data_IF_476934320540
#
_entry.id   IF_476934320540
#
_cell.length_a   1.000
_cell.length_b   1.000
_cell.length_c   1.000
_cell.angle_alpha   90.00
_cell.angle_beta   90.00
_cell.angle_gamma   90.00
#
_symmetry.space_group_name_H-M   'P 1'
#
loop_
_entity.id
_entity.type
_entity.pdbx_description
1 polymer ?
#
# COMPACT_ATOMS: atom_id res chain seq x y z
N UNK A 1 9.85 -14.11 -9.03
CA UNK A 1 9.31 -13.22 -8.47
C UNK A 1 9.19 -12.40 -9.27
N UNK A 2 8.95 -11.43 -9.86
CA UNK A 2 9.16 -10.16 -10.58
C UNK A 2 8.18 -8.87 -9.09
N UNK A 3 9.02 -8.14 -8.77
CA UNK A 3 8.70 -7.40 -8.11
C UNK A 3 8.98 -5.87 -8.80
N UNK A 4 7.55 -5.69 -9.73
CA UNK A 4 7.48 -4.45 -10.28
C UNK A 4 8.50 -4.44 -11.78
N UNK A 5 7.97 -3.10 -12.36
CA UNK A 5 8.41 -3.28 -14.07
C UNK A 5 9.52 -1.56 -13.30
N UNK A 6 10.63 -2.18 -12.86
CA UNK A 6 11.64 -1.52 -11.93
C UNK A 6 12.09 -0.45 -13.00
N UNK A 7 12.53 -0.91 -14.52
CA UNK A 7 12.72 0.20 -15.62
C UNK A 7 11.97 1.18 -15.87
N UNK A 8 10.44 1.11 -15.63
CA UNK A 8 9.24 2.07 -15.84
C UNK A 8 9.71 3.61 -14.13
N UNK A 9 10.51 3.42 -13.64
CA UNK A 9 11.17 4.23 -12.45
C UNK A 9 12.09 5.28 -12.69
N UNK A 10 11.99 6.71 -12.83
CA UNK A 10 12.78 7.81 -13.34
C UNK A 10 14.02 7.62 -12.44
N UNK A 11 13.81 6.92 -11.76
CA UNK A 11 15.27 6.51 -11.06
C UNK A 11 16.37 5.41 -11.68
N UNK A 12 16.34 5.31 -12.63
CA UNK A 12 16.76 4.35 -13.33
C UNK A 12 17.38 5.40 -14.90
N UNK A 13 18.53 5.90 -14.95
CA UNK A 13 19.09 6.16 -16.34
C UNK A 13 19.13 5.30 -17.79
N UNK A 14 18.85 5.54 -19.04
CA UNK A 14 19.34 4.72 -20.08
C UNK A 14 19.94 3.17 -20.04
N UNK A 15 21.10 3.66 -19.29
CA UNK A 15 21.78 2.24 -19.30
C UNK A 15 21.57 1.47 -18.29
N UNK A 16 21.12 1.57 -17.17
CA UNK A 16 20.13 0.52 -16.19
C UNK A 16 18.75 0.19 -16.98
N UNK A 17 18.18 1.08 -17.12
CA UNK A 17 16.46 0.48 -17.52
C UNK A 17 17.24 -0.32 -18.69
N UNK A 18 17.78 -0.50 -19.81
CA UNK A 18 18.04 -1.60 -20.78
C UNK A 18 18.40 -2.65 -20.47
N UNK A 19 19.42 -2.79 -18.94
CA UNK A 19 19.75 -3.65 -18.15
C UNK A 19 18.45 -4.62 -17.74
N UNK A 20 17.82 -3.87 -16.91
CA UNK A 20 16.58 -4.32 -16.40
C UNK A 20 15.82 -4.76 -17.43
N UNK A 21 15.36 -4.40 -18.38
CA UNK A 21 14.90 -4.90 -19.57
C UNK A 21 15.15 -6.22 -20.03
N UNK A 22 16.46 -6.56 -20.08
CA UNK A 22 16.68 -7.46 -20.69
C UNK A 22 16.71 -8.52 -19.78
N UNK A 23 17.32 -8.47 -18.15
CA UNK A 23 16.54 -9.17 -16.92
C UNK A 23 15.29 -9.88 -17.60
N UNK A 24 14.61 -8.63 -17.65
CA UNK A 24 12.73 -9.32 -17.61
C UNK A 24 12.67 -10.26 -18.84
N UNK A 25 13.38 -9.62 -20.35
CA UNK A 25 12.78 -10.78 -21.05
C UNK A 25 14.08 -11.88 -20.47
N UNK A 26 14.50 -12.11 -20.03
CA UNK A 26 15.56 -13.59 -19.48
C UNK A 26 14.58 -14.21 -18.68
N UNK A 27 14.02 -13.66 -17.58
CA UNK A 27 13.08 -14.13 -16.70
C UNK A 27 12.06 -14.65 -17.82
N UNK A 28 11.35 -14.07 -18.56
CA UNK A 28 10.13 -14.08 -19.05
C UNK A 28 9.96 -15.70 -20.14
N UNK A 29 11.63 -15.58 -20.92
CA UNK A 29 11.94 -16.86 -21.42
C UNK A 29 12.33 -18.45 -20.86
N UNK A 30 13.30 -18.34 -19.54
CA UNK A 30 13.78 -18.87 -19.39
C UNK A 30 13.54 -19.18 -17.73
N UNK A 31 12.72 -18.76 -16.82
CA UNK A 31 12.08 -19.11 -15.58
C UNK A 31 11.30 -20.26 -15.67
N UNK A 32 11.17 -21.36 -15.34
CA UNK A 32 10.10 -22.18 -15.35
C UNK A 32 8.97 -21.72 -14.90
N UNK A 33 9.03 -21.00 -13.84
CA UNK A 33 7.32 -20.62 -13.94
C UNK A 33 7.72 -18.53 -13.14
N UNK A 34 6.31 -17.84 -13.57
CA UNK A 34 6.95 -16.75 -13.60
C UNK A 34 5.88 -16.39 -12.25
N UNK A 35 6.03 -15.68 -11.35
CA UNK A 35 5.12 -15.04 -10.48
C UNK A 35 5.15 -13.47 -10.46
N UNK A 36 4.12 -12.93 -10.43
CA UNK A 36 4.11 -11.44 -10.52
C UNK A 36 3.15 -11.06 -9.10
N UNK A 37 3.53 -9.52 -8.91
CA UNK A 37 2.34 -9.51 -7.99
C UNK A 37 1.36 -8.25 -8.29
N UNK A 38 0.55 -8.13 -9.66
CA UNK A 38 -0.34 -7.08 -9.88
C UNK A 38 -0.95 -8.10 -10.87
N UNK A 39 -2.07 -7.91 -11.20
CA UNK A 39 -2.91 -8.34 -12.72
C UNK A 39 -2.41 -7.72 -13.95
N UNK A 40 -2.11 -6.20 -13.25
CA UNK A 40 -1.14 -5.36 -14.60
C UNK A 40 -0.06 -6.07 -15.13
N UNK A 41 0.99 -6.64 -14.02
CA UNK A 41 2.26 -7.41 -14.67
C UNK A 41 1.92 -8.31 -15.30
N UNK A 42 0.70 -8.92 -14.88
CA UNK A 42 0.24 -10.32 -15.54
C UNK A 42 -0.14 -9.95 -16.90
N UNK A 43 -1.00 -9.41 -17.45
CA UNK A 43 -1.25 -9.08 -18.32
C UNK A 43 0.15 -8.33 -19.70
N UNK A 44 0.76 -7.31 -18.59
CA UNK A 44 2.16 -7.14 -19.89
C UNK A 44 2.80 -8.45 -20.23
N UNK A 45 2.89 -9.54 -19.08
CA UNK A 45 3.99 -10.80 -19.23
C UNK A 45 3.64 -11.13 -20.62
N UNK A 46 2.00 -11.48 -20.49
CA UNK A 46 1.27 -12.70 -21.38
C UNK A 46 1.10 -11.18 -22.85
N UNK A 47 1.03 -10.04 -22.89
CA UNK A 47 1.32 -9.66 -24.44
C UNK A 47 2.70 -9.45 -24.66
N UNK A 48 3.52 -9.00 -23.72
CA UNK A 48 4.71 -8.74 -24.39
C UNK A 48 5.58 -9.88 -24.30
N UNK A 49 5.72 -10.96 -24.09
CA UNK A 49 5.91 -12.21 -23.84
C UNK A 49 5.32 -13.08 -24.40
N UNK A 50 4.30 -13.25 -24.69
CA UNK A 50 2.95 -14.42 -24.97
C UNK A 50 3.64 -15.34 -23.50
N UNK A 51 3.98 -15.20 -22.40
CA UNK A 51 4.51 -15.60 -21.06
C UNK A 51 3.23 -15.62 -20.10
N UNK A 52 2.96 -16.68 -20.40
CA UNK A 52 1.88 -16.35 -18.45
C UNK A 52 2.72 -16.89 -17.50
N UNK A 53 1.83 -16.44 -16.32
CA UNK A 53 2.43 -15.91 -15.02
C UNK A 53 1.12 -15.99 -13.94
N UNK A 54 1.81 -16.11 -13.05
CA UNK A 54 0.83 -16.65 -11.17
C UNK A 54 0.35 -15.52 -10.46
N UNK A 55 -0.20 -14.77 -10.79
CA UNK A 55 -0.37 -13.87 -9.70
C UNK A 55 -0.61 -14.14 -8.14
N UNK A 56 0.55 -13.64 -7.56
CA UNK A 56 0.91 -13.78 -6.32
C UNK A 56 0.87 -12.70 -5.37
N UNK A 57 0.50 -11.92 -4.43
CA UNK A 57 0.66 -10.41 -3.66
C UNK A 57 1.49 -10.61 -3.10
N UNK A 58 1.77 -9.16 -3.09
CA UNK A 58 2.68 -9.32 -1.24
C UNK A 58 1.80 -9.32 -0.17
N UNK A 59 2.86 -10.53 0.50
CA UNK A 59 2.09 -10.93 2.09
C UNK A 59 2.44 -9.52 3.06
N UNK A 60 0.97 -9.27 4.06
CA UNK A 60 1.54 -8.33 4.74
C UNK A 60 0.92 -9.05 6.58
N UNK A 61 1.86 -8.41 7.35
CA UNK A 61 1.79 -9.09 9.05
C UNK A 61 0.51 -8.24 9.28
N UNK A 62 -0.11 -9.04 9.85
CA UNK A 62 -1.91 -8.50 10.17
C UNK A 62 -1.57 -7.99 11.51
N UNK A 63 -1.90 -6.71 11.56
CA UNK A 63 -1.74 -6.03 12.88
C UNK A 63 -3.40 -6.52 14.05
N UNK A 64 -2.61 -7.12 15.31
CA UNK A 64 -4.10 -7.19 16.10
C UNK A 64 -4.11 -5.72 16.42
N UNK A 65 -5.59 -5.40 16.78
CA UNK A 65 -5.92 -3.97 17.20
C UNK A 65 -5.38 -4.25 18.49
N UNK A 66 -4.82 -2.83 18.78
CA UNK A 66 -4.13 -2.39 20.03
C UNK A 66 -4.69 -1.45 20.44
N UNK A 67 -4.77 -0.88 21.97
CA UNK A 67 -4.91 0.30 22.95
C UNK A 67 -4.35 1.50 22.77
N UNK A 68 -4.19 2.27 22.92
CA UNK A 68 -3.17 4.00 22.77
C UNK A 68 -2.65 3.88 24.52
N UNK A 69 -1.42 3.66 23.56
CA UNK A 69 -0.71 3.62 25.22
C UNK A 69 0.24 4.78 24.47
N UNK A 70 1.39 4.19 23.79
CA UNK A 70 2.36 5.06 23.44
C UNK A 70 2.03 6.58 22.90
N UNK A 71 1.13 5.73 21.58
CA UNK A 71 0.78 7.66 20.68
C UNK A 71 0.50 8.35 22.17
N UNK A 72 -0.26 8.09 22.49
CA UNK A 72 -1.22 8.94 23.93
C UNK A 72 0.08 9.15 24.46
N UNK A 73 0.60 8.80 25.28
CA UNK A 73 2.01 9.68 25.85
C UNK A 73 2.96 10.04 25.14
N UNK A 74 3.32 9.85 24.14
CA UNK A 74 4.05 10.70 22.98
C UNK A 74 3.59 11.83 21.94
N UNK A 75 1.91 12.09 21.85
CA UNK A 75 1.13 12.91 20.93
C UNK A 75 0.04 13.54 21.17
N UNK A 76 -0.59 12.86 22.63
CA UNK A 76 -1.59 13.15 23.45
C UNK A 76 -2.83 12.43 22.47
N UNK A 77 -2.92 11.32 21.67
CA UNK A 77 -3.96 11.09 20.76
C UNK A 77 -4.51 9.84 21.45
N UNK A 78 -6.14 10.11 21.14
CA UNK A 78 -6.81 8.83 21.36
C UNK A 78 -7.79 8.40 20.40
N UNK A 79 -8.15 6.97 20.43
CA UNK A 79 -8.81 6.44 19.75
C UNK A 79 -9.56 7.04 19.02
N UNK A 80 -10.15 6.74 17.78
CA UNK A 80 -10.93 8.64 16.76
C UNK A 80 -10.40 9.82 17.16
N UNK A 81 -9.70 10.19 17.42
CA UNK A 81 -9.08 11.26 17.31
C UNK A 81 -8.48 12.27 16.17
N UNK A 82 -8.12 11.29 15.18
CA UNK A 82 -7.19 11.74 14.41
C UNK A 82 -6.96 10.96 12.98
N UNK A 83 -6.82 11.73 12.23
CA UNK A 83 -6.86 11.21 10.29
C UNK A 83 -5.11 10.28 10.70
N UNK A 84 -4.85 9.44 9.89
CA UNK A 84 -3.77 8.79 9.70
C UNK A 84 -3.34 8.88 8.22
N UNK A 85 -2.08 9.24 7.68
CA UNK A 85 -1.67 8.63 6.80
C UNK A 85 -0.38 7.91 7.15
N UNK A 86 0.42 6.75 6.33
CA UNK A 86 1.53 6.15 6.79
C UNK A 86 2.06 6.03 5.42
N UNK A 87 3.51 6.82 5.28
CA UNK A 87 4.01 6.61 3.60
C UNK A 87 5.18 7.50 4.17
N UNK A 88 6.00 7.15 2.98
CA UNK A 88 7.29 8.40 3.05
C UNK A 88 6.71 9.96 2.19
N UNK A 89 7.21 10.65 2.82
CA UNK A 89 6.46 11.73 2.57
C UNK A 89 7.21 12.34 1.41
N UNK A 90 7.21 12.06 0.01
CA UNK A 90 7.02 12.05 -1.43
C UNK A 90 5.80 12.50 -2.30
N UNK A 91 6.24 13.58 -3.35
CA UNK A 91 5.18 13.77 -4.32
C UNK A 91 4.15 12.72 -4.44
N UNK A 92 4.85 11.12 -5.16
CA UNK A 92 4.03 10.30 -6.00
C UNK A 92 2.95 9.45 -4.83
N UNK A 93 3.20 9.94 -2.91
CA UNK A 93 2.39 9.67 -2.17
C UNK A 93 1.23 10.72 -1.78
N UNK A 94 1.32 11.39 -2.80
CA UNK A 94 0.32 12.44 -2.31
C UNK A 94 -0.12 13.50 -0.92
N UNK A 95 0.91 13.20 -0.38
CA UNK A 95 0.76 13.75 1.40
C UNK A 95 0.55 15.58 1.11
N UNK A 96 1.07 16.37 0.17
CA UNK A 96 1.26 17.30 -0.37
C UNK A 96 -0.58 17.36 -0.41
N UNK A 97 -1.43 16.47 -1.31
CA UNK A 97 -3.09 16.49 -1.90
C UNK A 97 -3.81 16.74 -0.26
N UNK A 98 -3.38 15.97 0.35
CA UNK A 98 -4.03 15.33 1.85
C UNK A 98 -3.66 16.37 2.81
N UNK A 99 -2.41 17.29 2.58
CA UNK A 99 -2.32 18.54 3.89
C UNK A 99 -3.33 19.41 3.31
N UNK A 100 -3.44 19.92 2.12
CA UNK A 100 -4.02 21.05 1.61
C UNK A 100 -5.80 20.64 1.64
N UNK A 101 -6.12 19.37 1.47
CA UNK A 101 -7.45 19.37 1.79
C UNK A 101 -7.88 19.31 3.05
N UNK A 102 -7.19 18.78 3.81
CA UNK A 102 -7.43 19.25 5.16
C UNK A 102 -7.05 20.37 6.02
N UNK A 103 -6.45 21.22 5.10
CA UNK A 103 -6.32 22.87 5.85
C UNK A 103 -7.52 23.94 5.20
N UNK A 104 -8.26 23.06 4.13
CA UNK A 104 -9.27 23.67 3.54
C UNK A 104 -10.79 23.45 4.77
N UNK A 105 -10.54 22.01 5.70
CA UNK A 105 -11.33 21.90 6.49
C UNK A 105 -11.16 21.98 7.92
N UNK A 106 -12.45 22.51 8.78
CA UNK A 106 -12.23 23.17 9.97
C UNK A 106 -12.57 21.81 10.97
N UNK A 107 -11.73 20.65 10.85
CA UNK A 107 -11.97 19.54 11.58
C UNK A 107 -11.41 19.64 13.09
N UNK A 108 -12.76 18.26 13.79
CA UNK A 108 -11.51 18.50 15.11
C UNK A 108 -10.63 17.39 15.14
N UNK A 109 -10.34 16.31 14.16
CA UNK A 109 -9.03 15.22 13.96
C UNK A 109 -8.33 15.69 13.86
N UNK A 110 -7.08 15.53 14.80
CA UNK A 110 -5.87 15.70 14.06
C UNK A 110 -5.04 15.41 12.78
N UNK A 111 -4.16 15.59 12.00
CA UNK A 111 -3.84 15.09 11.18
C UNK A 111 -2.30 14.51 11.48
N UNK A 112 -1.98 13.14 11.05
CA UNK A 112 -0.84 12.40 11.72
C UNK A 112 -0.11 12.05 10.63
N UNK A 113 0.96 12.76 9.90
CA UNK A 113 1.82 12.23 8.92
C UNK A 113 2.85 10.77 9.49
N UNK A 114 2.56 10.56 9.59
CA UNK A 114 4.18 9.07 9.53
C UNK A 114 4.71 8.54 8.14
N UNK A 115 5.84 9.02 8.43
CA UNK A 115 6.82 8.50 7.78
C UNK A 115 8.20 9.80 7.66
N UNK A 116 8.89 8.99 6.94
CA UNK A 116 10.62 9.94 6.95
C UNK A 116 9.98 10.98 5.67
N UNK A 117 10.97 12.20 6.38
CA UNK A 117 10.68 12.83 5.05
C UNK A 117 11.84 13.38 4.55
N UNK A 118 12.30 13.06 2.71
CA UNK A 118 13.55 13.25 2.59
C UNK A 118 13.61 14.41 2.52
N UNK A 119 15.64 14.89 2.60
CA UNK A 119 16.13 15.63 2.45
C UNK A 119 15.65 16.75 0.98
N UNK A 120 15.04 16.83 0.33
CA UNK A 120 14.56 17.36 -1.11
C UNK A 120 14.14 18.91 -1.02
N UNK A 121 13.77 19.26 -1.85
CA UNK A 121 13.20 20.59 -1.78
C UNK A 121 11.56 20.68 -1.36
N UNK A 122 11.06 19.23 -2.28
CA UNK A 122 9.92 19.06 -1.62
C UNK A 122 9.77 19.03 -0.53
N UNK A 123 10.56 17.99 0.17
CA UNK A 123 10.86 17.36 1.63
C UNK A 123 10.85 18.71 2.77
N UNK A 124 11.57 19.85 2.09
CA UNK A 124 11.37 21.26 3.02
C UNK A 124 10.35 21.98 2.86
N UNK A 125 9.50 22.10 1.71
CA UNK A 125 8.76 22.57 1.33
C UNK A 125 7.49 21.67 2.44
N UNK A 126 7.31 20.94 2.70
CA UNK A 126 6.61 19.79 3.50
C UNK A 126 6.35 19.97 5.28
N UNK A 127 7.41 20.12 5.57
CA UNK A 127 8.00 20.51 6.40
C UNK A 127 7.36 21.61 7.33
N UNK A 128 7.75 22.74 6.17
CA UNK A 128 7.30 24.24 6.67
C UNK A 128 6.08 24.14 6.50
N UNK A 129 5.49 23.24 5.88
CA UNK A 129 3.61 23.53 5.85
C UNK A 129 2.75 23.18 6.86
N UNK A 130 3.69 21.45 7.15
CA UNK A 130 3.69 21.04 8.49
C UNK A 130 3.82 21.70 10.36
N UNK A 131 4.69 22.33 10.00
CA UNK A 131 5.05 23.33 11.02
C UNK A 131 4.59 24.40 11.39
N UNK A 132 3.95 24.48 10.03
CA UNK A 132 2.89 25.98 10.19
C UNK A 132 1.50 25.46 11.04
N UNK A 133 0.96 24.50 10.93
CA UNK A 133 -0.11 23.96 11.45
C UNK A 133 -0.30 23.02 12.67
N UNK A 134 -0.64 23.62 13.82
CA UNK A 134 -0.44 22.70 14.80
C UNK A 134 -0.98 21.77 15.25
N UNK A 135 -1.96 21.46 14.15
CA UNK A 135 -2.93 20.42 13.70
C UNK A 135 -2.49 19.17 13.44
N UNK A 136 -0.95 19.58 12.86
CA UNK A 136 -0.56 18.23 12.10
C UNK A 136 0.38 17.68 12.88
N UNK A 137 0.96 16.23 13.42
CA UNK A 137 1.95 15.57 13.57
C UNK A 137 2.52 15.17 12.91
N UNK A 138 3.63 15.42 12.42
CA UNK A 138 4.75 14.46 12.08
C UNK A 138 5.05 13.76 13.22
N UNK A 139 5.49 11.82 12.88
CA UNK A 139 5.86 11.31 13.88
C UNK A 139 7.64 11.01 13.71
N UNK A 140 7.62 10.80 12.35
CA UNK A 140 8.96 10.30 11.51
C UNK A 140 8.74 9.03 11.34
N UNK A 141 9.95 8.01 11.29
CA UNK A 141 9.61 6.59 10.68
C UNK A 141 9.03 5.85 12.28
N UNK A 142 7.87 5.09 12.25
CA UNK A 142 7.55 4.59 13.49
C UNK A 142 7.41 3.14 12.74
N UNK A 143 7.33 2.38 13.81
CA UNK A 143 7.56 0.55 13.59
C UNK A 143 7.14 0.29 15.03
N UNK A 144 6.56 -0.99 14.92
CA UNK A 144 6.13 -2.27 15.85
C UNK A 144 5.22 -1.13 16.90
N UNK A 145 4.84 -1.50 17.64
CA UNK A 145 3.87 -1.40 18.38
C UNK A 145 3.39 0.46 18.57
N UNK A 146 4.26 1.52 17.52
CA UNK A 146 3.50 2.29 17.85
C UNK A 146 2.84 2.72 16.59
N UNK A 147 3.18 1.99 15.58
CA UNK A 147 2.87 1.78 14.31
C UNK A 147 1.42 1.32 14.41
N UNK A 148 1.63 -0.51 15.36
CA UNK A 148 -0.20 -0.81 15.45
C UNK A 148 -0.84 0.03 16.11
N UNK A 149 -0.46 0.73 16.99
CA UNK A 149 -1.32 1.79 18.13
C UNK A 149 -1.82 2.71 16.76
N UNK A 150 -1.19 3.71 15.69
CA UNK A 150 -1.56 4.19 14.95
C UNK A 150 -2.49 3.88 14.24
N UNK A 151 -2.40 2.69 13.63
CA UNK A 151 -3.37 2.07 12.42
C UNK A 151 -4.52 1.45 13.64
N UNK A 152 -4.33 0.93 14.35
CA UNK A 152 -5.85 0.34 15.40
C UNK A 152 -6.52 1.35 15.66
N UNK A 153 -6.03 2.86 15.97
CA UNK A 153 -7.10 4.00 17.06
C UNK A 153 -7.01 5.19 16.11
N UNK A 154 -6.84 5.20 14.57
CA UNK A 154 -7.02 6.04 13.89
C UNK A 154 -8.81 5.98 13.39
N UNK A 155 -9.04 7.45 13.23
CA UNK A 155 -10.48 7.68 13.07
C UNK A 155 -10.94 7.48 11.44
N UNK A 156 -9.98 7.61 10.79
CA UNK A 156 -9.58 7.19 8.83
C UNK A 156 -8.63 6.97 8.36
N UNK A 157 -7.74 6.17 8.17
CA UNK A 157 -6.71 6.21 7.29
C UNK A 157 -6.84 6.58 5.88
N UNK A 158 -5.92 7.63 5.25
CA UNK A 158 -6.03 7.79 3.88
C UNK A 158 -4.71 7.79 3.04
N UNK A 159 -4.72 7.48 2.08
CA UNK A 159 -3.68 6.76 1.34
C UNK A 159 -3.92 7.71 0.13
N UNK A 160 -3.61 8.81 -0.35
CA UNK A 160 -3.78 10.04 -1.51
C UNK A 160 -2.77 9.67 -2.42
N UNK A 161 -2.13 8.50 -2.61
CA UNK A 161 -1.30 8.07 -3.66
C UNK A 161 -1.43 8.31 -5.45
N UNK A 162 -0.63 9.26 -5.75
CA UNK A 162 -0.48 9.13 -7.11
C UNK A 162 -0.62 8.13 -7.86
N UNK A 163 0.47 6.70 -7.24
CA UNK A 163 1.54 5.85 -8.07
C UNK A 163 1.70 4.81 -6.70
N UNK A 164 1.14 3.53 -7.09
CA UNK A 164 1.43 2.26 -6.57
C UNK A 164 1.45 1.50 -7.19
N UNK A 165 2.11 0.42 -6.46
CA UNK A 165 2.80 -1.06 -6.62
C UNK A 165 1.23 -1.96 -5.98
N UNK A 166 1.61 -2.40 -4.65
CA UNK A 166 0.93 -2.58 -3.87
C UNK A 166 1.49 -1.86 -2.55
N UNK A 167 0.02 -1.15 -1.60
CA UNK A 167 0.49 -0.38 -0.49
C UNK A 167 0.40 -1.31 0.73
N UNK A 168 1.49 -1.58 1.07
CA UNK A 168 1.41 -2.43 2.53
C UNK A 168 0.61 -1.76 3.45
N UNK A 169 0.56 -0.26 3.84
CA UNK A 169 0.28 0.89 4.52
C UNK A 169 -1.18 0.06 4.50
N UNK A 170 -1.64 0.08 3.74
CA UNK A 170 -3.53 0.27 3.06
C UNK A 170 -3.67 -0.96 3.81
N UNK A 171 -2.97 -2.28 3.59
CA UNK A 171 -3.09 -3.71 4.03
C UNK A 171 -3.00 -3.55 5.43
N UNK A 172 -2.22 -3.39 5.73
CA UNK A 172 -1.82 -2.91 7.41
C UNK A 172 -2.84 -2.41 8.22
N UNK A 173 -3.56 -1.08 7.75
CA UNK A 173 -4.62 -0.53 7.95
C UNK A 173 -6.27 -0.96 8.25
N UNK A 174 -6.79 -1.55 6.68
CA UNK A 174 -7.69 -2.35 6.64
C UNK A 174 -7.24 -3.78 7.69
N UNK A 175 -6.11 -4.76 7.46
CA UNK A 175 -5.97 -5.71 8.46
C UNK A 175 -6.24 -5.86 9.91
N UNK A 176 -6.66 -4.30 10.67
CA UNK A 176 -7.40 -4.02 12.27
C UNK A 176 -8.14 -3.43 11.69
N UNK A 177 -8.81 -3.46 10.54
CA UNK A 177 -10.38 -2.76 10.82
C UNK A 177 -10.28 -1.49 10.48
N UNK A 178 -9.40 -0.64 10.43
CA UNK A 178 -8.80 0.89 9.83
C UNK A 178 -10.02 0.92 8.59
N UNK A 179 -10.84 2.30 8.90
CA UNK A 179 -11.39 2.56 7.44
C UNK A 179 -10.54 3.03 6.84
N UNK A 180 -10.60 2.82 5.19
CA UNK A 180 -9.61 3.75 4.16
C UNK A 180 -10.15 4.60 3.20
N UNK A 181 -9.96 5.34 3.28
CA UNK A 181 -10.17 6.40 2.16
C UNK A 181 -8.77 6.49 1.48
N UNK A 182 -8.88 6.10 0.01
CA UNK A 182 -7.67 6.09 -1.11
C UNK A 182 -8.09 6.82 -2.19
N UNK A 183 -7.13 7.21 -2.73
CA UNK A 183 -6.92 7.24 -4.31
C UNK A 183 -7.10 6.67 -5.22
N UNK A 184 -8.45 6.83 -6.34
CA UNK A 184 -9.02 6.21 -7.45
C UNK A 184 -8.00 5.13 -8.02
N UNK A 185 -7.10 5.55 -7.84
CA UNK A 185 -6.09 4.79 -8.95
C UNK A 185 -5.93 3.42 -8.78
N UNK A 186 -5.98 2.27 -9.92
CA UNK A 186 -6.10 0.81 -9.79
C UNK A 186 -5.78 0.31 -8.64
N UNK A 187 -4.35 0.20 -8.19
CA UNK A 187 -3.45 -0.46 -7.27
C UNK A 187 -4.50 -0.25 -6.04
N UNK A 188 -5.23 0.95 -5.52
CA UNK A 188 -5.72 1.24 -4.70
C UNK A 188 -6.99 0.37 -4.11
N UNK A 189 -7.83 1.04 -5.50
CA UNK A 189 -9.32 0.43 -6.05
C UNK A 189 -9.11 -1.15 -5.87
N UNK A 190 -8.55 -2.21 -6.14
CA UNK A 190 -8.24 -3.47 -6.68
C UNK A 190 -8.59 -3.92 -5.21
N UNK A 191 -7.81 -3.20 -4.21
CA UNK A 191 -7.61 -3.84 -2.47
C UNK A 191 -8.69 -3.54 -2.06
N UNK A 192 -9.40 -2.08 -2.24
CA UNK A 192 -10.40 -1.78 -1.28
C UNK A 192 -11.33 -2.33 -1.50
N UNK A 193 -11.86 -2.60 -2.70
CA UNK A 193 -12.92 -3.44 -3.28
C UNK A 193 -14.17 -1.80 -2.54
N UNK A 194 -15.17 -2.95 -2.33
CA UNK A 194 -16.88 -2.52 -1.84
C UNK A 194 -15.71 -2.07 0.14
N UNK A 195 -14.79 -2.33 0.71
CA UNK A 195 -14.71 -1.69 2.16
C UNK A 195 -13.98 -0.42 2.04
N UNK A 196 -13.33 0.37 0.99
CA UNK A 196 -12.99 1.80 1.45
C UNK A 196 -13.39 2.83 0.61
N UNK A 197 -13.41 3.70 0.77
CA UNK A 197 -14.07 4.79 -0.07
C UNK A 197 -13.04 5.63 -1.09
N UNK A 198 -13.27 5.79 -1.98
CA UNK A 198 -12.56 6.39 -2.69
C UNK A 198 -12.58 7.99 -3.50
N UNK A 199 -11.94 8.59 -3.57
CA UNK A 199 -11.59 10.25 -4.73
C UNK A 199 -10.75 10.02 -5.09
N UNK A 200 -11.03 11.21 -6.07
CA UNK A 200 -10.27 11.27 -7.50
C UNK A 200 -8.89 11.78 -6.88
N UNK A 201 -7.44 11.01 -7.61
CA UNK A 201 -5.90 10.92 -7.50
C UNK A 201 -6.04 12.52 -8.08
N UNK A 202 -4.67 13.08 -7.56
CA UNK A 202 -4.75 14.52 -7.81
C UNK A 202 -5.51 15.41 -7.47
N UNK A 203 -6.53 15.51 -6.57
CA UNK A 203 -7.36 16.10 -6.77
C UNK A 203 -7.79 16.83 -4.66
N UNK A 204 -6.94 17.84 -4.62
CA UNK A 204 -7.36 17.75 -3.26
C UNK A 204 -8.92 18.37 -2.77
N UNK A 205 -9.52 18.97 -3.60
CA UNK A 205 -10.94 19.03 -3.37
C UNK A 205 -12.14 18.29 -3.49
N UNK A 206 -11.58 17.33 -4.38
CA UNK A 206 -12.27 15.95 -4.30
C UNK A 206 -11.93 15.05 -3.09
N UNK A 207 -10.89 14.81 -2.78
CA UNK A 207 -10.39 14.48 -1.26
C UNK A 207 -10.95 15.31 -0.23
N UNK A 208 -11.20 16.92 0.14
CA UNK A 208 -11.73 17.70 1.23
C UNK A 208 -12.95 17.05 1.01
N UNK A 209 -13.53 16.66 0.50
CA UNK A 209 -15.39 16.59 0.13
C UNK A 209 -15.14 15.41 0.31
N UNK A 210 -14.72 14.03 -0.04
CA UNK A 210 -14.42 12.45 0.42
C UNK A 210 -13.93 12.25 2.18
N UNK A 211 -13.18 13.29 2.85
CA UNK A 211 -12.66 13.43 3.98
C UNK A 211 -13.86 13.65 5.06
N UNK A 212 -14.67 15.64 4.49
CA UNK A 212 -15.93 15.33 5.15
C UNK A 212 -16.99 15.00 5.34
N UNK A 213 -17.09 13.66 4.30
CA UNK A 213 -18.42 12.79 4.29
C UNK A 213 -17.80 11.38 4.67
N UNK A 214 -16.63 11.05 5.41
CA UNK A 214 -16.09 9.92 5.35
C UNK A 214 -16.23 9.70 7.19
N UNK A 215 -15.95 11.62 7.57
CA UNK A 215 -16.07 11.97 9.21
C UNK A 215 -17.01 11.85 9.39
N UNK A 216 -18.27 12.13 8.86
CA UNK A 216 -19.42 12.42 9.36
C UNK A 216 -20.26 11.43 9.42
N UNK A 217 -19.77 10.15 8.27
CA UNK A 217 -20.62 8.56 8.04
C UNK A 217 -20.33 7.25 9.64
N UNK A 218 -21.38 7.08 10.31
CA UNK A 218 -21.11 6.10 10.94
C UNK A 218 -20.27 5.27 10.24
N UNK A 219 -19.17 4.53 11.35
CA UNK A 219 -18.43 3.44 11.30
C UNK A 219 -19.44 2.31 11.12
N UNK A 220 -19.35 1.21 9.90
CA UNK A 220 -19.86 0.06 9.49
C UNK A 220 -18.91 -0.85 10.59
N UNK A 221 -19.45 -1.66 11.49
CA UNK A 221 -18.72 -2.31 12.32
C UNK A 221 -18.65 -3.66 11.36
N UNK A 222 -19.69 -4.41 10.73
CA UNK A 222 -19.60 -5.18 10.11
C UNK A 222 -18.85 -5.24 8.88
N UNK A 223 -18.85 -4.25 7.93
CA UNK A 223 -18.31 -4.41 6.87
C UNK A 223 -16.48 -4.23 7.48
N UNK A 224 -16.33 -3.51 8.56
CA UNK A 224 -14.95 -3.49 8.93
C UNK A 224 -14.60 -4.85 9.16
N UNK A 225 -15.70 -6.21 9.72
CA UNK A 225 -15.02 -7.21 9.82
C UNK A 225 -14.84 -8.18 8.67
N UNK A 226 -15.87 -7.74 7.66
CA UNK A 226 -15.61 -8.55 6.45
C UNK A 226 -14.26 -8.17 6.02
N UNK A 227 -13.88 -6.75 5.79
CA UNK A 227 -12.82 -6.39 5.32
C UNK A 227 -11.50 -6.96 6.44
N UNK A 228 -11.25 -6.80 7.24
CA UNK A 228 -10.26 -7.86 8.39
C UNK A 228 -10.03 -9.47 7.76
N UNK A 229 -11.32 -10.11 7.13
CA UNK A 229 -11.34 -11.26 7.07
C UNK A 229 -11.24 -11.37 5.12
N UNK A 230 -11.37 -10.47 4.37
CA UNK A 230 -10.48 -10.66 3.23
C UNK A 230 -9.39 -9.83 3.44
N UNK A 231 -8.65 -9.53 3.72
CA UNK A 231 -7.19 -9.47 4.37
C UNK A 231 -6.66 -10.41 4.68
N UNK A 232 -7.20 -11.51 5.33
CA UNK A 232 -6.74 -12.61 6.03
C UNK A 232 -6.33 -13.59 4.88
N UNK A 233 -7.29 -13.56 4.54
CA UNK A 233 -7.78 -14.71 3.14
C UNK A 233 -6.72 -14.62 2.09
N UNK A 234 -6.68 -13.04 1.49
CA UNK A 234 -5.89 -12.97 0.53
C UNK A 234 -4.46 -12.22 0.13
N UNK A 235 -4.30 -11.77 1.64
CA UNK A 235 -2.83 -10.44 1.43
C UNK A 235 -2.21 -11.54 3.08
N UNK A 236 -2.61 -12.37 4.00
CA UNK A 236 -2.00 -12.87 5.12
C UNK A 236 -0.78 -13.60 4.47
N UNK A 237 0.38 -13.88 5.09
CA UNK A 237 1.65 -13.99 5.26
C UNK A 237 1.78 -15.83 4.83
N UNK A 238 0.88 -16.12 5.77
CA UNK A 238 0.57 -17.76 6.11
C UNK A 238 -0.11 -18.34 4.56
N UNK A 239 -1.05 -17.65 4.21
CA UNK A 239 -1.47 -17.82 2.53
C UNK A 239 -0.77 -18.07 1.22
N UNK A 240 0.01 -16.58 1.54
CA UNK A 240 0.98 -16.37 0.35
C UNK A 240 2.57 -17.18 -0.23
N UNK A 241 2.56 -17.75 1.56
CA UNK A 241 3.84 -18.76 1.88
C UNK A 241 3.29 -19.82 0.99
N UNK A 242 2.49 -20.28 1.32
CA UNK A 242 1.18 -21.96 0.78
C UNK A 242 0.99 -21.59 -0.67
N UNK A 243 0.76 -20.69 -1.19
CA UNK A 243 0.41 -20.02 -2.29
C UNK A 243 2.33 -20.39 -3.08
N UNK A 244 3.10 -19.19 -2.79
CA UNK A 244 4.50 -19.45 -3.21
C UNK A 244 5.59 -21.17 -3.27
N UNK A 245 4.55 -21.83 -2.04
CA UNK A 245 5.12 -23.23 -1.90
C UNK A 245 4.46 -24.35 -2.86
N UNK A 246 3.50 -23.98 -3.26
CA UNK A 246 2.78 -24.65 -4.01
C UNK A 246 3.16 -24.69 -5.86
N UNK A 247 3.38 -23.25 -6.16
CA UNK A 247 4.31 -22.84 -7.37
C UNK A 247 5.59 -23.39 -7.53
N UNK A 248 6.14 -23.65 -6.66
CA UNK A 248 7.41 -24.27 -6.48
C UNK A 248 7.61 -25.70 -6.73
N UNK A 249 6.51 -26.66 -5.45
CA UNK A 249 6.34 -28.13 -5.88
C UNK A 249 5.99 -28.46 -7.37
N UNK A 250 4.86 -27.50 -8.16
CA UNK A 250 4.96 -27.89 -9.59
C UNK A 250 5.65 -27.50 -10.18
N UNK A 251 6.57 -26.54 -10.17
CA UNK A 251 7.65 -26.29 -11.00
C UNK A 251 8.47 -27.58 -10.43
N UNK A 252 8.92 -27.94 -9.34
CA UNK A 252 10.01 -28.88 -9.61
C UNK A 252 9.44 -30.42 -10.00
N UNK A 253 8.18 -30.47 -9.98
CA UNK A 253 7.67 -32.17 -10.44
C UNK A 253 7.61 -31.93 -11.78
N UNK A 254 7.40 -30.68 -12.57
CA UNK A 254 7.55 -31.10 -14.35
C UNK A 254 8.80 -30.90 -15.23
N UNK A 255 9.94 -30.47 -14.07
CA UNK A 255 11.16 -30.73 -14.44
C UNK A 255 11.56 -32.16 -14.30
N UNK A 256 11.50 -32.92 -12.86
CA UNK A 256 11.66 -34.27 -12.91
C UNK A 256 11.03 -34.98 -13.73
N UNK A 257 9.67 -34.78 -14.73
CA UNK A 257 8.59 -35.51 -15.61
C UNK A 257 9.78 -35.50 -17.11
N UNK A 258 10.10 -34.21 -17.28
CA UNK A 258 11.24 -33.91 -18.38
C UNK A 258 12.10 -34.65 -18.09
N UNK A 259 12.81 -34.86 -16.94
CA UNK A 259 14.15 -35.54 -17.02
C UNK A 259 13.86 -37.09 -17.31
N UNK A 260 12.95 -37.43 -16.43
CA UNK A 260 12.34 -38.78 -17.09
C UNK A 260 12.60 -39.72 -17.92
N UNK A 261 11.27 -38.33 -19.52
CA UNK A 261 11.40 -38.69 -20.60
C UNK A 261 12.64 -37.98 -21.80
N UNK A 262 13.71 -37.58 -20.96
CA UNK A 262 14.84 -37.77 -21.82
C UNK A 262 15.58 -38.55 -21.65
N UNK A 263 15.78 -39.51 -20.49
CA UNK A 263 16.27 -40.57 -19.79
C UNK A 263 15.82 -41.89 -20.40
N UNK A 264 14.85 -41.89 -20.49
CA UNK A 264 14.16 -43.04 -21.75
C UNK A 264 14.05 -43.22 -22.91
#
# INVERSE_FOLDING_TARGET
TVHGLNWRSDKWGGFASFYLRLGEKVAARFADEVIVLSEEEKQYFLQKYNRDSILIHNAVERITPVSCNVIREKYGLEKDSYILYVGRISPEKGPQDLLEAYQKLRLQERLVLAGPIPETEFGKEMLHKIDADPRVIRTGLVQGQELAELFSNCRLFVLPSHTEGLSLALLEAMSCGGRCLVSDIPANTVITKQYGAEFEAENSDSLAAALSKELTTPKDEELLKQEMEYVKENFDYDAVIEWHEDVYKCALNRKNEKRWEQNC
#
